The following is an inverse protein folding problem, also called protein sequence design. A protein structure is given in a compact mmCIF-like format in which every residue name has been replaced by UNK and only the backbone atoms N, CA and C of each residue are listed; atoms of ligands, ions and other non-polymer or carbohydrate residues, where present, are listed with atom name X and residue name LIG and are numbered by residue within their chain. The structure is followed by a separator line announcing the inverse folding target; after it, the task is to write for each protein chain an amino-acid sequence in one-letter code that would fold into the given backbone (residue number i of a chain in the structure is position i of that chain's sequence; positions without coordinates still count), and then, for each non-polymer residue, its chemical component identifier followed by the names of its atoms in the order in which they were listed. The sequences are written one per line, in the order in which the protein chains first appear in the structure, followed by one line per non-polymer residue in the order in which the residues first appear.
data_IF_769554216546
#
_entry.id   IF_769554216546
#
_cell.length_a   1.000
_cell.length_b   1.000
_cell.length_c   1.000
_cell.angle_alpha   90.00
_cell.angle_beta   90.00
_cell.angle_gamma   90.00
#
_symmetry.space_group_name_H-M   'P 1'
#
loop_
_entity.id
_entity.type
_entity.pdbx_description
1 polymer ?
#
# COMPACT_ATOMS: atom_id res chain seq x y z
N UNK A 1 -26.13 17.50 3.93
CA UNK A 1 -25.10 16.27 5.08
C UNK A 1 -25.43 15.18 4.60
N UNK A 2 -24.03 15.20 4.57
CA UNK A 2 -24.06 13.53 4.05
C UNK A 2 -23.02 12.55 5.31
N UNK A 3 -24.19 11.63 6.41
CA UNK A 3 -23.81 10.97 7.54
C UNK A 3 -22.46 10.56 6.85
N UNK A 4 -21.16 10.38 7.21
CA UNK A 4 -20.18 9.32 6.96
C UNK A 4 -20.19 8.42 8.25
N UNK A 5 -21.01 7.44 7.51
CA UNK A 5 -21.01 6.23 8.20
C UNK A 5 -19.88 5.52 8.80
N UNK A 6 -19.87 6.44 9.80
CA UNK A 6 -18.30 6.26 10.54
C UNK A 6 -18.05 4.39 10.68
N UNK A 7 -17.43 3.56 10.00
CA UNK A 7 -17.22 2.51 9.83
C UNK A 7 -16.17 1.94 11.50
N UNK A 8 -17.17 1.58 12.40
CA UNK A 8 -16.71 1.33 13.29
C UNK A 8 -16.15 -0.08 13.98
N UNK A 9 -15.36 -0.12 14.65
CA UNK A 9 -15.61 -1.36 15.06
C UNK A 9 -17.18 -1.85 15.48
N UNK A 10 -17.74 -1.61 16.08
CA UNK A 10 -18.75 -1.45 16.37
C UNK A 10 -20.06 -2.02 15.37
N UNK A 11 -19.49 -2.15 14.20
CA UNK A 11 -20.17 -2.30 12.77
C UNK A 11 -19.58 -3.45 11.90
N UNK A 12 -18.36 -3.39 12.01
CA UNK A 12 -17.77 -4.54 11.63
C UNK A 12 -17.89 -6.01 12.97
N UNK A 13 -17.85 -5.41 14.28
CA UNK A 13 -18.13 -6.97 15.17
C UNK A 13 -19.80 -6.91 15.35
N UNK A 14 -20.56 -6.41 14.72
CA UNK A 14 -22.03 -6.40 14.29
C UNK A 14 -22.41 -8.08 14.75
N UNK A 15 -23.31 -8.01 16.07
CA UNK A 15 -23.72 -9.68 16.11
C UNK A 15 -25.08 -9.87 14.45
N UNK A 16 -25.30 -9.45 13.64
CA UNK A 16 -25.93 -8.71 12.62
C UNK A 16 -25.18 -9.97 11.72
N UNK A 17 -25.35 -11.18 10.89
CA UNK A 17 -24.36 -11.85 10.27
C UNK A 17 -24.23 -10.95 8.34
N UNK A 18 -25.90 -10.49 8.22
CA UNK A 18 -26.16 -9.61 7.45
C UNK A 18 -25.82 -8.22 7.23
N UNK A 19 -24.89 -7.51 8.52
CA UNK A 19 -24.28 -6.67 8.26
C UNK A 19 -23.52 -5.97 7.26
N UNK A 20 -23.51 -4.84 6.22
CA UNK A 20 -23.01 -4.91 5.08
C UNK A 20 -21.25 -4.74 5.57
N UNK A 21 -20.84 -3.88 6.58
CA UNK A 21 -19.67 -3.98 7.24
C UNK A 21 -19.52 -5.15 7.69
N UNK A 22 -19.65 -6.11 8.17
CA UNK A 22 -19.41 -7.22 8.42
C UNK A 22 -19.12 -8.23 7.46
N UNK A 23 -19.68 -8.17 6.50
CA UNK A 23 -19.67 -9.00 5.43
C UNK A 23 -18.52 -8.26 4.50
N UNK A 24 -18.66 -7.10 4.08
CA UNK A 24 -16.98 -6.39 3.55
C UNK A 24 -15.77 -6.64 4.71
N UNK A 25 -15.64 -6.41 5.63
CA UNK A 25 -14.84 -6.53 6.22
C UNK A 25 -14.25 -8.01 6.53
N UNK A 26 -14.98 -9.10 6.57
CA UNK A 26 -14.73 -10.35 6.35
C UNK A 26 -14.28 -10.56 5.28
N UNK A 27 -14.77 -10.26 4.18
CA UNK A 27 -14.59 -10.72 3.02
C UNK A 27 -12.88 -9.74 2.61
N UNK A 28 -13.09 -8.52 2.43
CA UNK A 28 -11.70 -7.69 2.63
C UNK A 28 -10.41 -8.29 3.51
N UNK A 29 -11.05 -8.81 4.63
CA UNK A 29 -9.55 -9.73 5.25
C UNK A 29 -9.54 -10.65 4.43
N UNK A 30 -10.05 -11.60 4.38
CA UNK A 30 -9.36 -12.94 2.91
C UNK A 30 -9.39 -12.74 1.86
N UNK A 31 -9.56 -11.41 1.69
CA UNK A 31 -9.02 -11.07 0.05
C UNK A 31 -7.24 -11.09 0.33
N UNK A 32 -7.31 -10.14 1.16
CA UNK A 32 -5.69 -9.37 1.89
C UNK A 32 -4.82 -10.87 2.38
N UNK A 33 -5.18 -11.66 2.80
CA UNK A 33 -4.49 -13.15 3.53
C UNK A 33 -4.32 -13.65 2.42
N UNK A 34 -4.97 -14.02 1.40
CA UNK A 34 -4.80 -14.59 -0.17
C UNK A 34 -3.13 -13.51 -0.57
N UNK A 35 -3.27 -12.54 -0.35
CA UNK A 35 -2.77 -11.82 -1.43
C UNK A 35 -1.11 -11.85 -0.46
N UNK A 36 -1.71 -12.00 1.20
CA UNK A 36 0.04 -12.06 2.07
C UNK A 36 0.30 -13.52 1.88
N UNK A 37 -0.45 -14.50 1.36
CA UNK A 37 0.19 -15.90 1.18
C UNK A 37 0.87 -15.61 -0.27
N UNK A 38 0.47 -15.40 -1.65
CA UNK A 38 1.30 -15.16 -3.05
C UNK A 38 2.48 -14.33 -2.23
N UNK A 39 2.24 -13.24 -1.81
CA UNK A 39 3.73 -12.25 -1.54
C UNK A 39 4.90 -13.12 -0.37
N UNK A 40 4.24 -13.50 0.41
CA UNK A 40 5.12 -14.36 1.41
C UNK A 40 4.89 -15.83 1.70
N UNK A 41 5.19 -16.71 0.77
CA UNK A 41 4.87 -18.05 0.98
C UNK A 41 5.69 -18.57 1.92
N UNK A 42 7.00 -18.35 2.43
CA UNK A 42 7.38 -18.92 3.67
C UNK A 42 6.50 -18.81 4.90
N UNK A 43 5.97 -17.68 5.04
CA UNK A 43 5.24 -17.41 5.96
C UNK A 43 3.67 -17.56 6.16
N UNK A 44 2.92 -18.78 5.26
CA UNK A 44 1.62 -19.22 4.98
C UNK A 44 1.35 -19.47 6.47
N UNK A 45 1.80 -20.16 6.99
CA UNK A 45 1.44 -20.44 8.46
C UNK A 45 1.28 -19.40 9.69
N UNK A 46 1.94 -18.57 9.56
CA UNK A 46 2.07 -16.92 10.05
C UNK A 46 0.58 -16.30 9.66
N UNK A 47 0.50 -16.16 8.03
CA UNK A 47 -0.33 -15.29 7.82
C UNK A 47 -2.04 -15.88 8.34
N UNK A 48 -1.82 -17.12 8.00
CA UNK A 48 -3.52 -18.07 8.40
C UNK A 48 -3.44 -17.65 10.19
N UNK A 49 -2.67 -17.65 11.35
CA UNK A 49 -2.72 -17.31 12.29
C UNK A 49 -2.84 -15.63 12.28
N UNK A 50 -2.14 -14.97 11.68
CA UNK A 50 -2.34 -13.69 11.33
C UNK A 50 -3.84 -13.12 11.06
N UNK A 51 -4.17 -13.74 10.31
CA UNK A 51 -5.72 -13.76 10.04
C UNK A 51 -6.74 -13.76 10.94
N UNK A 52 -6.60 -15.05 11.59
CA UNK A 52 -7.27 -15.55 12.98
C UNK A 52 -7.02 -14.27 13.89
N UNK A 53 -5.85 -13.26 14.75
CA UNK A 53 -6.25 -12.59 15.23
C UNK A 53 -6.73 -11.25 14.72
N UNK A 54 -6.78 -10.78 13.54
CA UNK A 54 -7.33 -10.05 13.09
C UNK A 54 -8.96 -9.95 12.99
N UNK A 55 -9.32 -10.91 12.89
CA UNK A 55 -10.51 -12.11 12.63
C UNK A 55 -11.68 -12.52 13.99
N UNK A 56 -10.77 -12.15 14.96
CA UNK A 56 -10.71 -12.28 16.30
C UNK A 56 -10.79 -10.70 16.94
N UNK A 57 -10.32 -9.77 16.38
CA UNK A 57 -10.31 -8.27 16.90
C UNK A 57 -9.10 -8.07 17.61
N UNK A 58 -7.76 -8.57 17.45
CA UNK A 58 -6.73 -8.54 18.72
C UNK A 58 -5.79 -7.51 18.39
N UNK A 59 -6.02 -6.79 17.33
CA UNK A 59 -5.44 -5.69 16.29
C UNK A 59 -6.09 -4.58 17.16
N UNK A 60 -4.78 -3.38 17.97
CA UNK A 60 -5.43 -2.06 18.16
C UNK A 60 -4.88 -1.41 17.48
N UNK A 61 -5.11 -0.81 16.12
CA UNK A 61 -4.08 0.98 15.25
C UNK A 61 -3.51 2.05 16.33
N UNK A 62 -2.21 2.24 16.35
CA UNK A 62 -2.37 3.32 17.15
C UNK A 62 -1.71 4.28 16.08
N UNK A 63 -1.60 5.65 16.48
CA UNK A 63 -0.94 6.81 16.02
C UNK A 63 0.46 6.44 15.11
N UNK A 64 0.73 7.45 14.72
CA UNK A 64 2.52 7.21 13.85
C UNK A 64 2.24 5.80 13.55
N UNK A 65 1.42 5.29 13.05
CA UNK A 65 1.88 3.56 11.95
C UNK A 65 2.03 2.67 13.08
N UNK A 66 2.25 3.05 14.75
CA UNK A 66 2.13 1.98 15.67
C UNK A 66 0.79 0.98 15.54
N UNK A 67 1.65 -0.23 16.56
CA UNK A 67 -0.01 -1.05 16.58
C UNK A 67 0.35 -2.21 18.15
N UNK A 68 -0.48 -2.43 18.48
CA UNK A 68 -0.93 -2.99 19.65
C UNK A 68 -1.75 -4.56 19.04
N UNK A 69 -1.18 -6.09 19.34
CA UNK A 69 -1.54 -6.97 18.88
C UNK A 69 -1.37 -7.74 19.78
N UNK A 70 -2.82 -8.18 20.37
CA UNK A 70 -3.08 -9.26 21.28
C UNK A 70 -2.04 -10.69 21.11
N UNK A 71 -1.90 -11.64 21.84
CA UNK A 71 -1.03 -12.68 21.89
C UNK A 71 -2.55 -13.73 21.60
N UNK A 72 -2.48 -14.40 19.75
CA UNK A 72 -3.12 -14.97 19.46
C UNK A 72 -3.21 -16.65 20.97
N UNK A 73 -2.46 -16.66 22.15
CA UNK A 73 -2.51 -18.16 22.97
C UNK A 73 -3.28 -17.73 23.79
N UNK A 74 -3.53 -16.21 24.29
CA UNK A 74 -3.81 -16.11 25.64
C UNK A 74 -4.87 -15.15 25.85
N UNK A 75 -4.54 -14.00 24.54
CA UNK A 75 -5.44 -12.84 24.41
C UNK A 75 -5.03 -12.03 25.45
N UNK A 76 -4.19 -12.14 26.80
CA UNK A 76 -3.43 -11.05 27.44
C UNK A 76 -2.10 -10.39 27.68
N UNK A 77 -1.85 -11.37 26.53
CA UNK A 77 -0.04 -10.76 26.29
C UNK A 77 -0.29 -9.94 25.13
N UNK A 78 0.33 -8.95 24.78
CA UNK A 78 0.13 -7.20 24.11
C UNK A 78 1.54 -6.77 23.79
N UNK A 79 1.46 -7.25 22.28
CA UNK A 79 2.81 -6.73 21.36
C UNK A 79 3.02 -5.59 20.73
N UNK A 80 3.77 -5.12 20.76
CA UNK A 80 3.74 -3.48 20.28
C UNK A 80 4.77 -4.12 19.28
N UNK A 81 4.25 -3.00 17.96
CA UNK A 81 4.89 -2.72 16.66
C UNK A 81 5.23 -1.41 16.57
N UNK A 82 6.21 -1.05 16.57
CA UNK A 82 6.74 0.64 16.30
C UNK A 82 7.83 0.23 15.32
N UNK A 83 7.99 1.24 14.09
CA UNK A 83 8.79 1.70 13.17
C UNK A 83 9.49 0.39 12.25
N UNK A 84 8.11 -0.41 12.04
CA UNK A 84 7.83 -1.88 11.26
C UNK A 84 8.73 -2.75 11.86
N UNK A 85 8.81 -2.94 13.17
CA UNK A 85 9.71 -3.92 14.12
C UNK A 85 8.72 -4.07 15.42
N UNK A 86 8.37 -5.56 15.86
CA UNK A 86 8.03 -6.29 16.75
C UNK A 86 8.44 -6.59 18.13
N UNK A 87 8.10 -6.26 19.11
CA UNK A 87 8.91 -6.68 20.35
C UNK A 87 8.55 -8.54 21.08
N UNK A 88 7.87 -8.94 19.71
CA UNK A 88 7.57 -10.53 20.10
C UNK A 88 8.62 -11.69 19.91
N UNK A 89 8.81 -12.73 20.57
CA UNK A 89 10.17 -13.32 20.50
C UNK A 89 9.76 -14.33 18.86
N UNK A 90 9.30 -14.38 18.01
CA UNK A 90 8.50 -14.73 16.84
C UNK A 90 9.73 -13.40 15.88
N UNK A 91 9.64 -12.86 15.96
CA UNK A 91 9.99 -11.47 15.50
C UNK A 91 11.41 -11.64 14.53
N UNK A 92 12.81 -12.17 15.41
CA UNK A 92 13.64 -11.78 14.96
C UNK A 92 13.88 -14.21 14.44
N UNK A 93 12.73 -14.71 14.54
CA UNK A 93 13.13 -15.81 13.85
C UNK A 93 12.15 -15.90 12.88
N UNK A 94 11.74 -15.44 12.67
CA UNK A 94 10.42 -15.41 11.17
C UNK A 94 11.19 -14.36 9.96
N UNK A 95 10.81 -15.44 8.66
CA UNK A 95 11.56 -15.00 7.30
C UNK A 95 11.68 -13.89 6.97
N UNK A 96 12.38 -12.87 6.62
CA UNK A 96 12.23 -11.48 6.73
C UNK A 96 11.87 -10.55 8.09
N UNK A 97 11.83 -10.95 8.99
CA UNK A 97 11.20 -10.65 10.33
C UNK A 97 9.40 -11.01 9.96
N UNK A 98 8.96 -11.35 9.38
CA UNK A 98 7.66 -11.64 9.00
C UNK A 98 6.59 -12.30 10.46
N UNK A 99 6.95 -11.84 11.63
CA UNK A 99 6.01 -12.73 12.24
C UNK A 99 4.82 -12.05 12.30
N UNK A 100 4.19 -13.37 12.84
CA UNK A 100 2.20 -12.90 12.74
C UNK A 100 1.92 -11.94 13.32
N UNK A 101 2.27 -10.86 14.14
CA UNK A 101 1.79 -9.84 14.63
C UNK A 101 2.12 -8.95 13.53
N UNK A 102 3.19 -8.65 13.25
CA UNK A 102 3.39 -7.53 11.95
C UNK A 102 2.67 -7.79 10.87
N UNK A 103 2.60 -9.24 10.56
CA UNK A 103 1.47 -9.85 9.15
C UNK A 103 -0.16 -8.92 9.83
N UNK A 104 -0.29 -9.20 10.89
CA UNK A 104 -1.79 -8.73 11.63
C UNK A 104 -1.90 -7.32 11.10
N UNK A 105 -1.09 -6.88 11.98
CA UNK A 105 -1.34 -5.43 11.58
C UNK A 105 -1.13 -4.80 10.15
N UNK A 106 -0.40 -5.85 9.60
CA UNK A 106 -0.80 -4.77 8.24
C UNK A 106 -1.89 -5.33 6.99
N UNK A 107 -2.23 -6.65 7.37
CA UNK A 107 -3.64 -7.56 7.17
C UNK A 107 -4.49 -6.62 7.59
N UNK A 108 -4.80 -5.99 8.88
CA UNK A 108 -5.91 -5.48 9.36
C UNK A 108 -5.88 -3.83 8.88
N UNK A 109 -4.88 -3.20 8.43
CA UNK A 109 -4.44 -1.43 7.67
C UNK A 109 -4.81 -2.15 6.74
N UNK A 110 -4.64 -2.93 5.64
CA UNK A 110 -5.45 -3.13 3.97
C UNK A 110 -6.67 -3.16 4.18
N UNK A 111 -7.12 -4.39 5.03
CA UNK A 111 -8.36 -4.97 5.47
C UNK A 111 -9.48 -3.47 5.68
N UNK A 112 -8.90 -3.04 6.31
CA UNK A 112 -9.90 -1.84 6.67
C UNK A 112 -9.88 -0.76 5.71
N UNK A 113 -8.84 -0.66 5.03
CA UNK A 113 -9.08 0.39 3.89
C UNK A 113 -10.36 -0.73 2.28
N UNK A 114 -9.79 -1.85 2.54
CA UNK A 114 -10.33 -2.39 1.26
C UNK A 114 -12.37 -2.51 1.91
N UNK A 115 -12.34 -2.64 2.73
CA UNK A 115 -13.99 -2.81 3.25
C UNK A 115 -14.60 -1.59 3.18
N UNK A 116 -13.86 -0.43 3.85
CA UNK A 116 -14.53 0.85 3.63
C UNK A 116 -14.69 1.36 2.10
N UNK A 117 -13.77 0.79 1.27
CA UNK A 117 -13.88 1.33 -0.06
C UNK A 117 -15.02 0.57 -0.69
N UNK A 118 -15.33 -0.98 -0.55
CA UNK A 118 -16.33 -1.83 -1.00
C UNK A 118 -17.49 -0.92 -0.60
N UNK A 119 -17.64 -0.22 0.80
CA UNK A 119 -18.86 -0.05 1.21
C UNK A 119 -19.30 1.41 0.35
N UNK A 120 -18.67 1.99 0.58
CA UNK A 120 -18.48 3.39 -0.04
C UNK A 120 -19.10 3.49 -1.93
N UNK A 121 -19.05 2.12 -2.23
CA UNK A 121 -18.74 1.51 -3.57
C UNK A 121 -20.59 1.02 -3.98
N UNK A 122 -20.56 0.25 -2.66
CA UNK A 122 -22.47 0.10 -2.83
C UNK A 122 -23.07 1.28 -1.85
N UNK A 123 -22.78 2.23 -1.25
CA UNK A 123 -23.44 3.26 -1.11
C UNK A 123 -24.32 4.46 -2.10
N UNK A 124 -22.97 4.19 -3.43
CA UNK A 124 -23.37 5.10 -4.89
C UNK A 124 -24.20 4.11 -5.61
N UNK A 125 -24.51 3.16 -5.85
CA UNK A 125 -25.94 2.92 -6.73
C UNK A 125 -25.59 2.57 -7.80
N UNK A 126 -25.21 1.27 -8.29
CA UNK A 126 -25.19 0.85 -9.42
C UNK A 126 -25.36 1.53 -10.55
N UNK A 127 -24.06 1.20 -11.75
CA UNK A 127 -24.32 0.26 -13.23
C UNK A 127 -23.92 -0.96 -13.32
N UNK A 128 -25.50 -1.52 -13.57
CA UNK A 128 -25.47 -2.50 -14.18
C UNK A 128 -25.35 -2.30 -15.45
N UNK A 129 -24.81 -3.07 -16.15
CA UNK A 129 -24.67 -3.68 -17.89
C UNK A 129 -24.01 -4.77 -18.36
N UNK A 130 -25.34 -5.79 -18.35
CA UNK A 130 -24.91 -7.52 -18.83
C UNK A 130 -25.11 -7.02 -20.25
N UNK A 131 -24.52 -7.50 -21.36
CA UNK A 131 -24.04 -8.12 -22.41
C UNK A 131 -24.51 -7.49 -23.17
N UNK A 132 -23.87 -7.52 -25.01
CA UNK A 132 -24.56 -8.48 -26.30
C UNK A 132 -23.00 -8.46 -27.22
N UNK A 133 -23.05 -9.60 -27.79
CA UNK A 133 -22.39 -10.11 -28.68
C UNK A 133 -21.04 -9.25 -29.40
N UNK A 134 -19.87 -10.13 -29.79
CA UNK A 134 -18.33 -10.32 -30.62
C UNK A 134 -18.75 -9.34 -31.75
N UNK A 135 -17.98 -9.88 -32.94
CA UNK A 135 -16.62 -10.18 -33.08
C UNK A 135 -15.26 -10.11 -33.12
N UNK A 136 -14.54 -11.32 -32.52
CA UNK A 136 -13.27 -11.89 -32.58
C UNK A 136 -12.11 -11.06 -32.81
N UNK A 137 -11.29 -10.55 -32.04
CA UNK A 137 -9.65 -11.06 -31.90
C UNK A 137 -8.26 -10.60 -31.98
N UNK A 138 -7.59 -10.75 -31.63
CA UNK A 138 -6.64 -11.12 -30.17
C UNK A 138 -5.88 -10.15 -29.31
N UNK A 139 -5.78 -10.65 -28.24
CA UNK A 139 -4.82 -10.50 -27.64
C UNK A 139 -4.82 -9.88 -26.04
N UNK A 140 -5.88 -10.13 -25.16
CA UNK A 140 -5.87 -9.64 -23.30
C UNK A 140 -5.14 -8.68 -23.25
N UNK A 141 -5.81 -7.73 -22.03
CA UNK A 141 -4.79 -7.02 -21.19
C UNK A 141 -4.35 -7.65 -20.22
N UNK A 142 -2.77 -7.54 -20.06
CA UNK A 142 -2.25 -8.04 -18.80
C UNK A 142 -2.89 -7.36 -17.74
N UNK A 143 -3.08 -7.82 -16.85
CA UNK A 143 -3.22 -7.45 -15.73
C UNK A 143 -2.04 -6.86 -14.72
N UNK A 144 -2.22 -5.68 -14.52
CA UNK A 144 -0.92 -4.99 -14.50
C UNK A 144 -0.81 -5.09 -12.65
N UNK A 145 0.66 -4.99 -12.09
CA UNK A 145 0.52 -5.18 -10.58
C UNK A 145 -0.44 -4.21 -9.73
N UNK A 146 -0.59 -4.04 -8.86
CA UNK A 146 -1.70 -3.40 -7.46
C UNK A 146 -2.37 -2.31 -8.13
N UNK A 147 -3.17 -2.29 -9.48
CA UNK A 147 -4.32 -1.81 -10.10
C UNK A 147 -3.61 -0.11 -10.50
N UNK A 148 -2.23 -0.83 -11.30
CA UNK A 148 -1.43 0.79 -11.75
C UNK A 148 -2.29 0.58 -13.31
N UNK A 149 -2.49 1.48 -14.05
CA UNK A 149 -3.01 1.06 -15.77
C UNK A 149 -2.06 1.14 -15.93
N UNK A 150 -2.81 0.21 -17.34
CA UNK A 150 -1.08 -0.30 -18.02
C UNK A 150 -0.83 0.16 -18.68
N UNK A 151 -1.01 1.28 -19.53
CA UNK A 151 -0.55 2.48 -19.77
C UNK A 151 0.56 2.97 -19.00
N UNK A 152 0.81 3.00 -18.28
CA UNK A 152 1.72 3.87 -16.93
C UNK A 152 2.86 2.63 -16.55
N UNK A 153 2.97 1.20 -16.91
CA UNK A 153 3.22 0.01 -16.52
C UNK A 153 4.36 -0.12 -17.79
N UNK A 154 5.97 0.45 -17.99
CA UNK A 154 6.70 -0.55 -19.00
C UNK A 154 7.62 -1.45 -18.58
N UNK A 155 7.79 -2.68 -19.08
CA UNK A 155 8.92 -3.43 -18.36
C UNK A 155 10.08 -3.52 -19.10
N UNK A 156 11.01 -3.35 -18.29
CA UNK A 156 12.41 -2.87 -19.05
C UNK A 156 13.09 -4.38 -18.27
N UNK A 157 13.88 -4.82 -18.79
CA UNK A 157 14.35 -6.38 -19.09
C UNK A 157 13.76 -7.42 -18.43
N UNK A 158 12.56 -7.27 -18.63
CA UNK A 158 11.85 -8.88 -18.09
C UNK A 158 11.19 -8.10 -16.68
N UNK A 159 11.41 -7.08 -15.81
CA UNK A 159 10.64 -6.48 -14.98
C UNK A 159 9.94 -5.45 -15.20
N UNK A 160 8.79 -5.40 -14.34
CA UNK A 160 7.81 -4.32 -14.52
C UNK A 160 8.21 -2.90 -13.95
N UNK A 161 7.86 -1.42 -14.37
CA UNK A 161 8.10 -0.98 -13.62
C UNK A 161 7.07 0.20 -13.89
N UNK A 162 7.03 1.26 -12.95
CA UNK A 162 5.73 2.26 -12.93
C UNK A 162 6.18 3.32 -13.62
N UNK A 163 5.40 4.24 -14.44
CA UNK A 163 5.67 6.00 -14.36
C UNK A 163 5.62 6.63 -13.26
N UNK A 164 6.04 7.63 -13.04
CA UNK A 164 5.92 8.60 -12.17
C UNK A 164 4.12 9.28 -12.36
N UNK A 165 3.98 9.37 -13.39
CA UNK A 165 2.48 10.05 -14.35
C UNK A 165 1.65 8.86 -14.00
N UNK A 166 1.79 7.66 -14.06
CA UNK A 166 0.68 6.84 -13.53
C UNK A 166 0.64 6.71 -11.89
N UNK A 167 1.66 6.53 -11.32
CA UNK A 167 1.35 7.04 -9.78
C UNK A 167 1.08 8.56 -9.25
N UNK A 168 0.80 9.52 -10.04
CA UNK A 168 0.64 11.06 -9.43
C UNK A 168 -1.24 10.93 -10.30
N UNK A 169 -1.25 10.57 -10.92
CA UNK A 169 -2.84 9.55 -11.67
C UNK A 169 -3.78 8.85 -10.60
N UNK A 170 -2.96 8.40 -10.37
CA UNK A 170 -3.54 7.17 -8.70
C UNK A 170 -3.71 8.37 -7.54
N UNK A 171 -2.89 8.63 -7.09
CA UNK A 171 -2.67 10.00 -6.09
C UNK A 171 -4.02 10.91 -6.42
N UNK A 172 -4.01 11.66 -7.02
CA UNK A 172 -5.41 12.61 -7.59
C UNK A 172 -6.84 11.82 -7.54
N UNK A 173 -6.36 10.55 -7.98
CA UNK A 173 -7.82 9.72 -7.97
C UNK A 173 -7.97 9.51 -6.06
N UNK A 174 -7.29 9.21 -5.63
CA UNK A 174 -7.38 9.30 -4.05
C UNK A 174 -7.14 10.34 -3.48
N UNK A 175 -7.46 11.38 -3.82
CA UNK A 175 -7.50 13.12 -3.30
C UNK A 175 -6.18 13.45 -2.79
N UNK A 176 -5.23 13.53 -3.33
CA UNK A 176 -4.50 14.26 -3.73
C UNK A 176 -4.15 15.78 -3.42
N UNK A 177 -3.78 16.55 -2.34
CA UNK A 177 -4.39 18.32 -1.92
C UNK A 177 -3.05 18.40 -2.70
N UNK A 178 -1.85 17.86 -2.10
CA UNK A 178 -0.61 18.67 -1.81
C UNK A 178 0.63 17.47 -2.17
N UNK A 179 1.43 17.73 -3.11
CA UNK A 179 2.74 17.20 -3.36
C UNK A 179 3.98 17.74 -3.64
N UNK A 180 4.80 18.21 -2.23
CA UNK A 180 5.88 18.99 -2.11
C UNK A 180 6.92 18.25 -2.38
N UNK A 181 8.05 18.77 -2.84
CA UNK A 181 9.28 17.81 -2.12
C UNK A 181 10.64 19.41 -2.17
N UNK A 182 11.54 18.95 -0.97
CA UNK A 182 12.42 19.98 -1.07
C UNK A 182 13.96 19.28 -0.50
N UNK A 183 14.93 19.96 -1.19
CA UNK A 183 16.12 19.63 -1.12
C UNK A 183 16.71 19.67 0.38
N UNK A 184 17.37 18.61 1.18
CA UNK A 184 17.88 18.40 2.27
C UNK A 184 19.24 18.63 2.68
N UNK A 185 19.80 18.48 1.16
CA UNK A 185 21.19 17.90 1.06
C UNK A 185 21.42 18.60 -0.36
N UNK A 186 22.28 19.00 -0.82
CA UNK A 186 23.22 19.11 -2.14
C UNK A 186 24.39 19.43 -1.95
N UNK A 187 25.25 18.74 -2.70
CA UNK A 187 27.23 19.55 -3.13
C UNK A 187 27.28 18.91 -4.88
N UNK A 188 28.43 18.91 -5.12
CA UNK A 188 29.02 18.65 -6.06
C UNK A 188 28.78 17.18 -7.18
N UNK A 189 28.47 16.29 -6.27
CA UNK A 189 28.40 14.70 -6.28
C UNK A 189 27.00 14.33 -5.88
N UNK A 190 26.26 14.64 -5.09
CA UNK A 190 25.14 13.95 -4.04
C UNK A 190 23.75 15.40 -4.30
N UNK A 191 22.58 14.67 -4.06
CA UNK A 191 21.76 16.00 -3.81
C UNK A 191 20.43 14.50 -2.97
N UNK A 192 20.46 15.21 -1.99
CA UNK A 192 19.08 14.73 -1.16
C UNK A 192 17.98 15.43 -0.83
N UNK A 193 16.90 14.90 -1.46
CA UNK A 193 15.61 15.37 -0.83
C UNK A 193 14.69 14.86 -0.26
N UNK A 194 13.68 15.37 -0.14
CA UNK A 194 12.29 15.22 1.14
C UNK A 194 11.49 15.69 0.52
N UNK A 195 10.55 14.89 0.00
CA UNK A 195 8.40 14.85 -0.36
C UNK A 195 7.57 14.75 0.53
N UNK A 196 6.45 15.73 0.54
CA UNK A 196 5.34 15.00 0.90
C UNK A 196 4.67 15.14 0.55
N UNK A 197 3.46 14.08 0.44
CA UNK A 197 2.25 13.97 -0.06
C UNK A 197 0.91 14.03 1.27
N UNK A 198 -0.14 15.37 0.91
CA UNK A 198 -0.89 15.12 1.27
C UNK A 198 -2.21 15.30 0.77
N UNK A 199 -2.84 14.63 1.34
CA UNK A 199 -4.66 13.96 0.83
C UNK A 199 -5.41 14.50 1.56
N UNK A 200 -7.11 14.60 0.85
CA UNK A 200 -8.26 15.28 1.08
C UNK A 200 -8.68 14.56 2.74
N UNK A 201 -8.69 13.37 2.77
CA UNK A 201 -8.76 12.61 4.16
C UNK A 201 -7.72 12.72 5.31
N UNK A 202 -7.02 13.69 5.48
CA UNK A 202 -5.73 14.21 6.13
C UNK A 202 -5.18 13.16 6.26
N UNK A 203 -4.40 11.99 5.63
CA UNK A 203 -3.14 11.21 5.43
C UNK A 203 -2.36 12.59 5.03
N UNK A 204 -0.47 11.96 5.46
CA UNK A 204 0.04 12.75 5.49
C UNK A 204 1.27 11.47 5.04
N UNK A 205 1.62 11.33 4.06
CA UNK A 205 3.17 10.35 3.64
C UNK A 205 4.54 11.34 3.68
N UNK A 206 5.55 10.79 3.54
CA UNK A 206 6.96 11.54 3.48
C UNK A 206 7.79 10.42 3.61
N UNK A 207 8.32 10.69 2.49
CA UNK A 207 9.83 9.93 2.03
C UNK A 207 10.99 11.10 1.71
N UNK A 208 12.03 10.06 1.41
CA UNK A 208 13.48 10.66 0.72
C UNK A 208 13.88 10.47 -0.89
N UNK A 209 14.51 10.72 -1.29
CA UNK A 209 15.33 10.71 -2.70
C UNK A 209 16.59 11.05 -2.77
N UNK A 210 17.41 10.14 -3.24
CA UNK A 210 18.66 10.36 -3.68
C UNK A 210 19.08 10.32 -5.03
N UNK A 211 20.08 11.02 -5.61
CA UNK A 211 21.07 11.13 -7.04
C UNK A 211 22.05 11.35 -7.26
N UNK A 212 23.07 11.17 -7.77
CA UNK A 212 24.48 11.40 -7.68
C UNK A 212 24.13 11.27 -9.62
N UNK A 213 25.51 11.81 -10.80
CA UNK A 213 25.58 12.37 -11.81
C UNK A 213 25.31 10.71 -12.14
N UNK A 214 25.97 9.47 -11.29
CA UNK A 214 26.66 8.23 -11.71
C UNK A 214 25.29 7.24 -11.69
N UNK A 215 24.27 7.77 -10.46
CA UNK A 215 22.96 6.69 -10.20
C UNK A 215 21.60 7.32 -11.15
N UNK A 216 21.89 8.10 -11.98
CA UNK A 216 20.88 8.68 -12.95
C UNK A 216 21.15 8.43 -14.65
N UNK A 217 20.06 8.45 -15.38
CA UNK A 217 20.20 8.59 -16.96
C UNK A 217 21.28 9.44 -17.25
N UNK A 218 22.40 9.22 -18.42
CA UNK A 218 23.11 10.03 -18.72
C UNK A 218 23.05 10.99 -19.39
N UNK A 219 21.49 11.32 -20.20
CA UNK A 219 20.89 12.57 -20.68
C UNK A 219 20.40 13.27 -19.41
N UNK A 220 20.27 12.86 -18.23
CA UNK A 220 19.83 14.33 -17.41
C UNK A 220 21.16 14.43 -16.10
N UNK A 221 22.14 13.47 -16.21
CA UNK A 221 23.50 13.21 -15.53
C UNK A 221 23.70 15.13 -14.81
N UNK A 222 23.90 15.61 -15.66
CA UNK A 222 23.49 16.90 -15.33
C UNK A 222 22.82 18.22 -14.58
N UNK A 223 21.56 17.31 -14.48
CA UNK A 223 20.46 17.27 -13.81
C UNK A 223 20.16 16.83 -12.56
N UNK A 224 20.94 15.92 -12.26
CA UNK A 224 20.69 14.68 -10.88
C UNK A 224 20.04 15.58 -9.75
N UNK A 225 20.51 16.57 -9.84
CA UNK A 225 19.93 17.64 -8.47
C UNK A 225 18.13 17.20 -8.32
N UNK A 226 17.59 17.83 -9.50
CA UNK A 226 16.61 17.93 -9.73
C UNK A 226 15.52 16.13 -9.87
N UNK A 227 16.56 15.17 -10.43
CA UNK A 227 16.01 13.62 -10.13
C UNK A 227 16.10 12.92 -9.19
N UNK A 228 16.94 14.22 -7.59
CA UNK A 228 16.71 13.68 -6.63
C UNK A 228 15.38 14.10 -5.94
N UNK A 229 14.65 15.17 -6.16
CA UNK A 229 13.35 15.68 -6.40
C UNK A 229 12.75 15.09 -6.61
N UNK A 230 12.47 14.40 -7.80
CA UNK A 230 11.25 13.55 -8.64
C UNK A 230 11.20 12.21 -7.84
N UNK A 231 12.36 11.35 -7.51
CA UNK A 231 12.57 10.15 -6.65
C UNK A 231 11.67 10.01 -5.89
N UNK A 232 12.42 10.88 -4.51
CA UNK A 232 11.36 11.06 -3.65
C UNK A 232 9.90 11.49 -3.77
N UNK A 233 9.12 12.35 -4.80
CA UNK A 233 8.18 12.28 -4.95
C UNK A 233 7.46 11.42 -5.71
N UNK A 234 8.36 10.15 -6.47
CA UNK A 234 7.85 8.75 -6.56
C UNK A 234 7.48 7.82 -5.71
N UNK A 235 8.72 7.75 -4.35
CA UNK A 235 8.80 6.49 -3.80
C UNK A 235 7.85 7.27 -2.68
N UNK A 236 7.16 8.75 -1.98
CA UNK A 236 6.37 9.01 -0.91
C UNK A 236 5.04 8.47 -1.74
N UNK A 237 4.53 8.87 -2.93
CA UNK A 237 3.55 8.37 -4.02
C UNK A 237 3.12 6.82 -3.99
N UNK A 238 4.31 6.43 -3.75
CA UNK A 238 4.53 4.76 -4.42
C UNK A 238 3.70 4.60 -2.81
N UNK A 239 4.83 4.33 -1.67
CA UNK A 239 3.92 4.50 -0.22
C UNK A 239 2.79 4.89 0.29
N UNK A 240 2.05 6.11 -0.43
CA UNK A 240 0.85 6.31 -0.52
C UNK A 240 -0.45 5.89 -0.85
N UNK A 241 0.14 5.12 -2.38
CA UNK A 241 -0.30 4.08 -2.76
C UNK A 241 -0.51 2.85 -2.69
N UNK A 242 0.32 2.26 -1.89
CA UNK A 242 0.79 1.05 -1.79
C UNK A 242 1.28 0.26 -2.72
N UNK A 243 1.78 0.94 -4.17
CA UNK A 243 2.18 0.68 -4.66
C UNK A 243 3.79 0.11 -4.86
N UNK A 244 4.11 -1.53 -5.01
CA UNK A 244 5.54 -1.94 -4.94
C UNK A 244 6.20 -1.89 -6.31
N UNK A 245 5.57 -1.48 -7.28
CA UNK A 245 6.52 -1.29 -8.62
C UNK A 245 7.61 0.06 -8.17
N UNK A 246 8.81 -0.27 -8.53
CA UNK A 246 9.79 0.83 -8.33
C UNK A 246 9.33 1.89 -9.71
N UNK A 247 9.86 2.93 -9.24
CA UNK A 247 9.31 3.79 -10.93
C UNK A 247 10.23 4.37 -11.74
N UNK A 248 9.92 4.52 -13.07
CA UNK A 248 11.19 4.34 -13.68
C UNK A 248 11.85 6.03 -13.70
N UNK A 249 11.66 6.69 -13.31
CA UNK A 249 12.35 7.69 -12.66
C UNK A 249 13.58 7.40 -12.05
N UNK A 250 13.41 6.21 -10.45
CA UNK A 250 14.00 5.67 -9.74
C UNK A 250 15.29 5.22 -10.22
N UNK A 251 15.24 4.60 -11.78
CA UNK A 251 16.47 4.12 -12.46
C UNK A 251 17.65 4.49 -12.91
N UNK A 252 18.66 4.02 -12.81
CA UNK A 252 19.81 4.26 -13.60
C UNK A 252 19.71 4.10 -15.08
N UNK A 253 20.25 4.56 -16.30
CA UNK A 253 20.28 3.49 -16.84
C UNK A 253 21.30 2.12 -17.00
N UNK A 254 20.49 1.26 -17.11
CA UNK A 254 20.61 0.08 -17.96
C UNK A 254 21.83 0.30 -18.81
N UNK A 255 23.57 -0.26 -18.65
CA UNK A 255 23.94 -0.21 -20.03
C UNK A 255 23.64 -0.90 -21.22
#
# INVERSE_FOLDING_TARGET
MTIVAQFSWDDIASPDFGNPARVAWREAVAEIAEKAKATLPECNGRVEKATAIVLNGDVELLEGGKAKVASQSNGQTVYHIANGECDCNDYPKAPSNWCKHRIARGVHVRALALAKAKLDAGANGQATAQGQDAPAQPSGPVETPQGVPPRHVVVIQGKPFVKFAGLLQMAHERGLVALTADWTYNDAELSLAHAVATFQDGRRFEESGDATQASVNRKVAVHFRRVALTRAKARVLRDALGVDLVAVEELADSE
#
